data_IF_956119103996
#
_entry.id   IF_956119103996
#
_cell.length_a   1.000
_cell.length_b   1.000
_cell.length_c   1.000
_cell.angle_alpha   90.00
_cell.angle_beta   90.00
_cell.angle_gamma   90.00
#
_symmetry.space_group_name_H-M   'P 1'
#
loop_
_entity.id
_entity.type
_entity.pdbx_description
1 polymer ?
#
# COMPACT_ATOMS: atom_id res chain seq x y z
N UNK A 1 9.50 14.99 7.96
CA UNK A 1 9.08 14.71 6.51
C UNK A 1 7.73 14.70 6.48
N UNK A 2 7.11 15.75 5.26
CA UNK A 2 5.81 15.72 5.32
C UNK A 2 5.61 14.97 3.50
N UNK A 3 4.42 14.10 3.99
CA UNK A 3 4.18 13.15 2.53
C UNK A 3 3.04 13.93 2.11
N UNK A 4 2.58 13.15 0.76
CA UNK A 4 1.19 13.63 0.13
C UNK A 4 1.15 12.35 -0.81
N UNK A 5 -0.04 11.84 -0.69
CA UNK A 5 -0.75 10.82 -1.45
C UNK A 5 -1.23 11.81 -2.69
N UNK A 6 -0.20 11.34 -4.08
CA UNK A 6 -0.76 12.10 -5.61
C UNK A 6 -1.39 11.07 -5.86
N UNK A 7 -1.23 10.06 -6.13
CA UNK A 7 -1.58 8.96 -6.98
C UNK A 7 -1.54 7.06 -6.48
N UNK A 8 -2.51 6.48 -6.61
CA UNK A 8 -2.31 5.05 -6.74
C UNK A 8 -2.70 4.67 -7.71
N UNK A 9 -1.62 3.70 -8.42
CA UNK A 9 -1.54 2.79 -9.56
C UNK A 9 -2.09 1.85 -9.66
N UNK A 10 -3.00 1.14 -10.23
CA UNK A 10 -3.68 -0.13 -10.23
C UNK A 10 -3.27 -0.54 -11.20
N UNK A 11 -2.95 -2.26 -11.14
CA UNK A 11 -2.81 -3.23 -12.40
C UNK A 11 -3.88 -4.57 -12.11
N UNK A 12 -5.03 -4.53 -12.51
CA UNK A 12 -6.00 -5.22 -12.34
C UNK A 12 -5.06 -6.69 -13.48
N UNK A 13 -5.16 -7.73 -13.13
CA UNK A 13 -4.72 -8.89 -14.20
C UNK A 13 -5.23 -10.24 -13.39
N UNK A 14 -5.47 -11.01 -13.70
CA UNK A 14 -5.39 -12.54 -13.41
C UNK A 14 -4.46 -13.06 -13.29
N UNK A 15 -3.92 -14.01 -12.42
CA UNK A 15 -2.87 -14.20 -12.22
C UNK A 15 -3.32 -15.69 -11.58
N UNK A 16 -2.15 -16.86 -11.48
CA UNK A 16 -2.09 -18.27 -10.70
C UNK A 16 -1.53 -17.83 -9.80
N UNK A 17 -2.46 -18.57 -8.37
CA UNK A 17 -2.37 -18.45 -7.06
C UNK A 17 -2.41 -20.36 -7.00
N UNK A 18 -1.72 -20.22 -5.37
CA UNK A 18 -1.42 -21.33 -4.74
C UNK A 18 -0.36 -21.78 -4.94
N UNK A 19 -0.07 -23.21 -4.07
CA UNK A 19 1.37 -23.64 -3.93
C UNK A 19 1.45 -24.96 -4.44
N UNK A 20 0.44 -25.56 -4.45
CA UNK A 20 0.18 -27.41 -4.97
C UNK A 20 -0.90 -27.38 -6.13
N UNK A 21 -0.39 -28.20 -6.71
CA UNK A 21 -0.91 -28.82 -8.33
C UNK A 21 -2.48 -28.93 -8.10
N UNK A 22 -3.16 -29.20 -7.01
CA UNK A 22 -4.64 -29.55 -7.01
C UNK A 22 -5.19 -28.24 -6.06
N UNK A 23 -4.34 -27.34 -5.36
CA UNK A 23 -4.58 -25.87 -4.85
C UNK A 23 -4.44 -24.59 -5.45
N UNK A 24 -4.17 -24.51 -6.40
CA UNK A 24 -4.00 -23.90 -7.67
C UNK A 24 -5.25 -23.08 -8.91
N UNK A 25 -5.84 -21.83 -7.83
CA UNK A 25 -6.81 -21.20 -9.36
C UNK A 25 -5.98 -20.21 -9.67
N UNK A 26 -7.29 -19.37 -10.42
CA UNK A 26 -7.11 -17.99 -10.90
C UNK A 26 -7.75 -17.58 -10.02
N UNK A 27 -6.77 -15.85 -9.37
CA UNK A 27 -7.72 -15.00 -9.20
C UNK A 27 -7.17 -13.62 -10.02
N UNK A 28 -8.53 -12.30 -9.06
CA UNK A 28 -7.87 -11.13 -10.48
C UNK A 28 -7.28 -10.85 -9.02
N UNK A 29 -5.93 -10.09 -9.27
CA UNK A 29 -5.37 -9.11 -8.38
C UNK A 29 -4.70 -7.81 -8.95
N UNK A 30 -4.71 -7.47 -8.50
CA UNK A 30 -4.56 -5.47 -8.32
C UNK A 30 -3.48 -4.45 -8.33
N UNK A 31 -2.59 -5.15 -7.94
CA UNK A 31 -1.23 -4.86 -7.19
C UNK A 31 -0.63 -3.54 -6.83
N UNK A 32 -1.61 -2.77 -6.39
CA UNK A 32 -1.58 -1.17 -5.99
C UNK A 32 -0.66 -0.81 -5.81
N UNK A 33 0.66 0.38 -6.12
CA UNK A 33 1.43 1.19 -5.80
C UNK A 33 0.96 2.54 -5.37
N UNK A 34 0.77 2.71 -4.08
CA UNK A 34 0.96 4.02 -3.69
C UNK A 34 2.10 5.29 -3.70
N UNK A 35 1.49 6.43 -4.36
CA UNK A 35 2.61 7.30 -4.95
C UNK A 35 2.40 8.46 -3.87
N UNK A 36 4.33 8.32 -3.22
CA UNK A 36 3.85 9.91 -2.30
C UNK A 36 4.61 10.65 -2.83
N UNK A 37 4.26 11.80 -2.42
CA UNK A 37 5.78 13.20 -2.55
C UNK A 37 6.21 13.55 -1.73
N UNK A 38 7.56 13.77 -1.51
CA UNK A 38 7.92 14.63 -0.16
C UNK A 38 8.00 15.52 -0.46
N UNK A 39 7.78 16.51 0.54
CA UNK A 39 8.54 17.60 0.53
C UNK A 39 9.57 18.17 0.24
N UNK A 40 10.28 17.89 -0.43
CA UNK A 40 11.58 18.01 -1.30
C UNK A 40 11.39 17.41 -3.08
N UNK A 41 10.17 17.15 -2.99
CA UNK A 41 9.92 17.28 -4.27
C UNK A 41 9.89 15.58 -4.71
N UNK A 42 10.54 14.92 -4.23
CA UNK A 42 10.42 13.30 -4.88
C UNK A 42 9.08 12.71 -4.61
N UNK A 43 9.32 11.71 -5.84
CA UNK A 43 8.33 10.86 -5.46
C UNK A 43 9.03 9.47 -5.25
N UNK A 44 8.20 8.90 -3.60
CA UNK A 44 8.15 7.39 -3.52
C UNK A 44 7.08 6.42 -3.85
N UNK A 45 7.32 5.50 -4.68
CA UNK A 45 6.25 4.31 -4.99
C UNK A 45 6.54 3.10 -3.87
N UNK A 46 5.79 2.78 -3.03
CA UNK A 46 5.23 1.96 -1.91
C UNK A 46 4.13 1.54 -2.23
N UNK A 47 4.78 -0.33 -2.74
CA UNK A 47 3.65 -1.07 -3.34
C UNK A 47 2.77 -1.46 -1.32
N UNK A 48 1.36 -1.42 -2.01
CA UNK A 48 0.04 -2.07 -1.34
C UNK A 48 -0.37 -3.11 -1.40
N UNK A 49 0.67 -4.05 -1.36
CA UNK A 49 0.32 -5.61 -1.88
C UNK A 49 1.80 -6.50 -1.49
N UNK A 50 1.72 -7.33 -1.14
CA UNK A 50 2.46 -8.72 -0.66
C UNK A 50 2.05 -10.23 -1.72
N UNK A 51 3.28 -10.55 -2.06
CA UNK A 51 3.23 -12.12 -2.44
C UNK A 51 3.66 -12.87 -1.56
N UNK A 52 2.94 -13.82 -1.20
CA UNK A 52 4.13 -14.64 0.16
C UNK A 52 3.72 -16.01 -0.29
N UNK A 53 4.15 -17.08 -0.57
CA UNK A 53 4.35 -18.40 -0.95
C UNK A 53 3.33 -18.90 -1.73
N UNK A 54 3.19 -18.35 -2.86
CA UNK A 54 2.14 -18.32 -3.98
C UNK A 54 0.54 -17.76 -3.55
N UNK A 55 0.33 -17.14 -2.34
CA UNK A 55 -1.01 -16.34 -2.08
C UNK A 55 -0.52 -14.95 -2.42
N UNK A 56 -1.90 -14.24 -2.28
CA UNK A 56 -1.78 -12.64 -2.67
C UNK A 56 -2.27 -11.76 -1.85
N UNK A 57 -1.73 -10.86 -1.00
CA UNK A 57 -2.71 -10.08 0.16
C UNK A 57 -2.65 -8.47 -0.67
N UNK A 58 -3.38 -7.56 -0.40
CA UNK A 58 -3.51 -6.27 -0.57
C UNK A 58 -4.19 -5.45 0.06
N UNK A 59 -3.57 -4.34 0.94
CA UNK A 59 -3.83 -3.69 1.75
C UNK A 59 -5.35 -2.73 0.89
N UNK A 60 -6.51 -2.40 1.49
CA UNK A 60 -7.78 -1.95 0.84
C UNK A 60 -7.82 -0.90 1.93
N UNK A 61 -8.01 0.59 1.19
CA UNK A 61 -8.50 1.70 2.06
C UNK A 61 -9.68 2.06 1.39
N UNK A 62 -10.73 2.35 2.20
CA UNK A 62 -12.34 2.17 1.43
C UNK A 62 -12.21 3.56 0.98
N UNK A 63 -11.94 4.89 1.64
CA UNK A 63 -11.65 5.93 0.91
C UNK A 63 -10.13 6.66 1.37
N UNK A 64 -9.70 6.59 -0.02
CA UNK A 64 -8.60 7.53 -0.31
C UNK A 64 -8.81 8.28 -0.28
N UNK A 65 -9.31 9.18 -0.56
CA UNK A 65 -9.57 10.98 -0.08
C UNK A 65 -9.13 11.45 1.28
N UNK A 66 -10.07 10.78 2.22
CA UNK A 66 -9.97 10.94 3.14
C UNK A 66 -8.35 10.18 4.24
N UNK A 67 -8.00 8.70 3.72
CA UNK A 67 -6.51 8.99 3.72
C UNK A 67 -5.40 9.90 3.63
N UNK A 68 -5.64 10.28 2.25
CA UNK A 68 -4.25 11.22 2.00
C UNK A 68 -4.53 12.42 2.33
N UNK A 69 -6.13 13.22 3.28
CA UNK A 69 -6.06 14.02 3.99
C UNK A 69 -5.61 13.83 5.78
N UNK A 70 -5.56 12.34 6.14
CA UNK A 70 -4.54 12.18 7.50
C UNK A 70 -3.58 11.76 7.47
N UNK A 71 -3.13 11.08 5.58
CA UNK A 71 -1.37 11.30 5.53
C UNK A 71 -0.68 12.64 5.23
N UNK A 72 -1.12 13.77 4.78
CA UNK A 72 -1.12 15.36 4.75
C UNK A 72 -1.01 16.02 6.19
N UNK A 73 -1.67 15.23 7.20
CA UNK A 73 -1.94 15.75 8.97
C UNK A 73 -0.48 15.15 9.38
N UNK A 74 -0.11 14.02 9.34
CA UNK A 74 1.22 13.38 9.65
C UNK A 74 2.55 14.33 9.49
N UNK A 75 3.65 13.74 10.59
CA UNK A 75 4.68 14.07 10.48
C UNK A 75 5.68 12.76 10.39
N UNK A 76 6.67 12.70 10.05
CA UNK A 76 7.15 11.13 9.31
C UNK A 76 8.36 11.43 9.81
N UNK A 77 9.10 10.65 10.17
CA UNK A 77 10.70 10.56 10.51
C UNK A 77 11.50 10.53 8.61
N UNK A 78 12.34 11.51 8.82
CA UNK A 78 13.43 11.84 7.29
C UNK A 78 13.91 10.15 6.77
N UNK A 79 14.44 9.50 8.02
CA UNK A 79 15.37 8.32 7.95
C UNK A 79 14.59 6.69 7.73
N UNK A 80 12.96 6.93 7.98
CA UNK A 80 12.22 6.11 7.75
C UNK A 80 11.68 5.70 6.95
N UNK A 81 11.86 3.95 6.41
CA UNK A 81 11.90 3.51 4.90
C UNK A 81 10.39 3.62 5.19
N UNK A 82 9.86 3.49 3.40
CA UNK A 82 9.13 3.61 2.87
C UNK A 82 8.30 2.22 2.26
N UNK A 83 7.97 1.33 3.15
CA UNK A 83 8.13 0.26 2.11
C UNK A 83 6.68 -0.48 2.64
N UNK A 84 6.41 -1.54 2.37
CA UNK A 84 4.91 -2.67 2.72
C UNK A 84 4.98 -2.67 4.19
N UNK A 85 5.28 -2.34 5.00
CA UNK A 85 5.34 -2.82 6.56
C UNK A 85 5.00 -1.35 6.59
N UNK A 86 5.94 -0.40 6.40
CA UNK A 86 4.97 1.11 6.80
C UNK A 86 3.97 1.63 6.20
N UNK A 87 4.00 1.17 4.91
CA UNK A 87 2.48 1.85 4.58
C UNK A 87 0.75 0.83 5.17
N UNK A 88 1.11 -0.61 5.83
CA UNK A 88 0.48 -1.57 6.32
C UNK A 88 0.06 -0.87 7.85
N UNK A 89 0.87 -0.30 8.45
CA UNK A 89 1.27 0.10 9.73
C UNK A 89 0.15 1.63 9.57
N UNK A 90 0.54 2.69 8.50
CA UNK A 90 -0.01 3.88 8.33
C UNK A 90 -1.42 3.59 8.39
N UNK A 91 -2.03 2.23 7.84
CA UNK A 91 -3.40 2.16 6.82
C UNK A 91 -3.94 1.92 8.95
N UNK A 92 -3.64 0.79 9.33
CA UNK A 92 -3.96 0.57 10.56
C UNK A 92 -3.95 2.18 11.59
N UNK A 93 -3.55 2.73 11.82
CA UNK A 93 -3.31 3.40 12.33
C UNK A 93 -4.65 4.69 11.88
N UNK A 94 -4.90 4.97 10.87
CA UNK A 94 -6.23 5.74 10.09
C UNK A 94 -6.68 4.93 10.59
N UNK A 95 -7.15 3.30 10.06
CA UNK A 95 -8.28 2.59 10.42
C UNK A 95 -8.83 2.42 11.90
N UNK A 96 -7.84 2.69 12.92
CA UNK A 96 -8.14 2.29 14.25
C UNK A 96 -7.50 3.51 15.21
N UNK A 97 -6.82 4.32 14.99
CA UNK A 97 -6.01 5.06 15.56
C UNK A 97 -5.12 4.59 15.71
N UNK A 98 -3.92 5.18 16.26
CA UNK A 98 -2.19 5.66 17.34
C UNK A 98 -2.72 4.39 18.59
N UNK A 99 -1.88 3.66 18.82
CA UNK A 99 -1.65 2.82 20.15
C UNK A 99 -1.24 3.58 21.05
#
# INVERSE_FOLDING_TARGET
MKLKLVDVETNPHEEEVGTCEFCMSVEMVNEPVFVFKKDIGELVRVKAFIWSWGFYDEENIENIVDFAAYVNEQEFDEEQELDYSWLTNLIYEYKYGKD
#
